data_IF_382378602069
#
_entry.id   IF_382378602069
#
_cell.length_a   1.000
_cell.length_b   1.000
_cell.length_c   1.000
_cell.angle_alpha   90.00
_cell.angle_beta   90.00
_cell.angle_gamma   90.00
#
_symmetry.space_group_name_H-M   'P 1'
#
loop_
_entity.id
_entity.type
_entity.pdbx_description
1 polymer ?
#
# COMPACT_ATOMS: atom_id res chain seq x y z
N UNK A 1 7.53 3.53 -21.24
CA UNK A 1 8.08 1.73 -21.03
C UNK A 1 6.50 1.78 -19.58
N UNK A 2 5.20 1.08 -19.88
CA UNK A 2 4.58 0.85 -18.88
C UNK A 2 5.30 0.12 -17.83
N UNK A 3 5.07 0.69 -16.28
CA UNK A 3 5.49 -0.07 -15.01
C UNK A 3 4.11 -0.73 -14.52
N UNK A 4 3.94 -2.13 -14.46
CA UNK A 4 3.17 -2.95 -14.15
C UNK A 4 3.57 -2.97 -12.91
N UNK A 5 2.38 -2.28 -11.55
CA UNK A 5 2.24 -2.21 -10.40
C UNK A 5 1.05 -3.14 -10.05
N UNK A 6 1.43 -3.63 -9.41
CA UNK A 6 0.24 -4.97 -8.31
C UNK A 6 0.09 -3.76 -7.32
N UNK A 7 -0.81 -2.79 -7.50
CA UNK A 7 -1.16 -2.03 -6.58
C UNK A 7 -2.52 -3.05 -5.49
N UNK A 8 -2.81 -2.93 -4.07
CA UNK A 8 -3.30 -3.11 -3.03
C UNK A 8 -4.81 -2.39 -3.81
N UNK A 9 -5.97 -3.37 -3.66
CA UNK A 9 -7.21 -2.53 -4.30
C UNK A 9 -7.63 -1.53 -3.14
N UNK A 10 -7.76 -0.21 -3.35
CA UNK A 10 -8.05 1.04 -2.16
C UNK A 10 -9.02 1.14 -1.55
N UNK A 11 -9.94 0.07 -1.55
CA UNK A 11 -10.87 -0.09 -0.90
C UNK A 11 -10.65 -1.37 0.46
N UNK A 12 -9.96 -2.20 0.24
CA UNK A 12 -9.78 -3.55 1.12
C UNK A 12 -9.38 -3.48 2.52
N UNK A 13 -9.85 -3.08 3.58
CA UNK A 13 -9.39 -2.90 5.01
C UNK A 13 -7.90 -4.29 5.35
N UNK A 14 -8.10 -5.03 4.36
CA UNK A 14 -7.13 -6.12 4.53
C UNK A 14 -6.70 -6.85 2.99
N UNK A 15 -5.44 -7.28 3.42
CA UNK A 15 -5.16 -7.97 2.42
C UNK A 15 -3.90 -8.80 2.62
N UNK A 16 -3.54 -10.03 2.02
CA UNK A 16 -2.49 -11.34 1.70
C UNK A 16 -1.98 -11.46 0.56
N UNK A 17 -0.72 -10.58 0.43
CA UNK A 17 -0.04 -11.20 -1.39
C UNK A 17 1.37 -11.73 -0.97
N UNK A 18 1.93 -12.41 -1.90
CA UNK A 18 3.03 -13.19 -2.11
C UNK A 18 4.39 -12.73 -3.51
N UNK A 19 5.25 -12.43 -3.17
CA UNK A 19 6.01 -11.48 -4.74
C UNK A 19 7.01 -12.32 -4.41
N UNK A 20 7.87 -12.92 -5.67
CA UNK A 20 9.25 -13.74 -5.67
C UNK A 20 10.35 -13.08 -6.41
N UNK A 21 11.37 -12.41 -5.80
CA UNK A 21 12.57 -11.64 -5.98
C UNK A 21 14.14 -12.69 -6.37
N UNK A 22 14.22 -13.27 -7.30
CA UNK A 22 15.99 -13.62 -7.50
C UNK A 22 16.01 -15.10 -6.77
N UNK A 23 14.80 -15.94 -6.50
CA UNK A 23 14.82 -16.82 -5.62
C UNK A 23 14.20 -16.54 -4.43
N UNK A 24 14.47 -15.76 -3.63
CA UNK A 24 13.41 -15.19 -2.64
C UNK A 24 12.55 -14.40 -2.45
N UNK A 25 11.68 -15.86 -1.86
CA UNK A 25 10.12 -15.45 -1.45
C UNK A 25 9.70 -14.30 -0.50
N UNK A 26 8.89 -13.71 -0.75
CA UNK A 26 8.37 -12.16 0.23
C UNK A 26 6.79 -12.57 0.55
N UNK A 27 6.51 -12.85 1.44
CA UNK A 27 5.18 -12.70 1.76
C UNK A 27 4.60 -11.58 2.85
N UNK A 28 3.56 -10.95 2.48
CA UNK A 28 3.02 -9.58 3.18
C UNK A 28 1.45 -9.69 3.52
N UNK A 29 1.17 -8.84 4.00
CA UNK A 29 -0.25 -8.86 4.38
C UNK A 29 -0.56 -7.13 5.63
N UNK A 30 -1.34 -6.97 5.36
CA UNK A 30 -2.12 -6.00 6.45
C UNK A 30 -3.48 -5.76 6.42
N UNK A 31 -3.73 -5.53 7.33
CA UNK A 31 -5.37 -5.07 8.18
C UNK A 31 -4.97 -3.94 8.19
N UNK A 32 -6.10 -2.69 8.21
CA UNK A 32 -6.76 -1.68 8.75
C UNK A 32 -8.17 -1.41 9.34
N UNK A 33 -8.01 -1.22 10.60
CA UNK A 33 -8.99 -1.37 11.74
C UNK A 33 -9.23 0.27 11.77
N UNK A 34 -10.39 0.89 11.94
CA UNK A 34 -10.93 2.18 12.10
C UNK A 34 -10.42 3.04 13.33
N UNK A 35 -10.82 1.27 14.26
CA UNK A 35 -10.95 1.40 16.37
C UNK A 35 -12.07 2.44 16.25
N UNK A 36 -12.37 2.78 17.94
CA UNK A 36 -13.38 3.75 18.28
C UNK A 36 -13.11 5.20 17.74
N UNK A 37 -12.45 5.49 16.99
CA UNK A 37 -12.40 7.28 16.45
C UNK A 37 -13.85 7.36 16.07
N UNK A 38 -14.04 8.62 16.23
CA UNK A 38 -15.30 9.09 15.62
C UNK A 38 -15.07 9.70 13.77
N UNK A 39 -13.88 10.47 13.85
CA UNK A 39 -13.71 10.64 12.51
C UNK A 39 -13.66 9.72 11.56
N UNK A 40 -13.68 9.68 10.18
CA UNK A 40 -13.34 8.48 9.43
C UNK A 40 -12.22 7.82 9.68
N UNK A 41 -12.03 6.69 9.12
CA UNK A 41 -10.38 6.25 8.64
C UNK A 41 -9.40 7.12 7.75
N UNK A 42 -8.71 7.25 8.43
CA UNK A 42 -7.43 8.54 7.75
C UNK A 42 -6.07 7.42 6.99
N UNK A 43 -5.88 6.66 7.53
CA UNK A 43 -4.97 6.04 7.59
C UNK A 43 -4.62 4.99 6.24
N UNK A 44 -3.73 5.20 5.40
CA UNK A 44 -3.48 4.41 4.68
C UNK A 44 -2.16 3.45 4.29
N UNK A 45 -1.82 2.18 4.03
CA UNK A 45 -1.67 1.21 3.92
C UNK A 45 -1.01 1.59 1.94
N UNK A 46 0.43 1.45 2.21
CA UNK A 46 0.97 1.26 0.94
C UNK A 46 1.79 -0.33 0.43
N UNK A 47 1.14 -0.93 -0.24
CA UNK A 47 2.33 -2.51 -0.33
C UNK A 47 2.28 -2.64 -1.39
N UNK A 48 3.06 -2.56 -2.32
CA UNK A 48 3.46 -2.87 -3.85
C UNK A 48 4.89 -4.04 -4.12
N UNK A 49 4.30 -4.19 -5.13
CA UNK A 49 5.74 -4.48 -5.86
C UNK A 49 5.56 -3.86 -7.68
N UNK A 50 7.02 -3.43 -8.13
CA UNK A 50 7.03 -2.68 -9.59
C UNK A 50 8.30 -3.05 -9.87
N UNK A 51 8.42 -3.14 -11.12
CA UNK A 51 9.80 -2.78 -11.63
C UNK A 51 10.10 -1.36 -12.24
N UNK A 52 11.26 -1.27 -11.55
CA UNK A 52 12.05 -0.08 -11.67
C UNK A 52 13.74 -0.45 -12.04
N UNK A 53 13.89 0.26 -13.39
CA UNK A 53 15.24 0.00 -13.64
C UNK A 53 15.72 -1.19 -14.26
N UNK A 54 14.37 -2.22 -14.52
CA UNK A 54 14.29 -3.70 -14.54
C UNK A 54 14.93 -4.77 -13.05
N UNK A 55 14.80 -3.80 -12.08
CA UNK A 55 14.78 -4.28 -10.67
C UNK A 55 13.80 -4.89 -10.26
N UNK A 56 13.21 -5.89 -9.75
CA UNK A 56 11.68 -5.62 -9.32
C UNK A 56 11.95 -5.54 -7.76
N UNK A 57 11.17 -4.04 -7.40
CA UNK A 57 11.50 -3.31 -5.99
C UNK A 57 9.93 -3.92 -5.25
N UNK A 58 9.94 -3.75 -3.82
CA UNK A 58 9.22 -3.90 -3.29
C UNK A 58 9.18 -2.25 -2.67
N UNK A 59 7.41 -1.95 -2.77
CA UNK A 59 7.37 -0.37 -1.41
C UNK A 59 6.05 -1.09 -0.17
N UNK A 60 6.56 -0.39 1.06
CA UNK A 60 5.74 -0.88 2.40
C UNK A 60 6.24 0.47 2.82
N UNK A 61 4.96 0.71 3.12
CA UNK A 61 4.84 2.24 3.91
C UNK A 61 2.96 2.55 4.84
N UNK A 62 3.12 2.81 5.74
CA UNK A 62 1.81 3.03 7.14
C UNK A 62 1.68 4.59 6.89
N UNK A 63 0.96 5.04 6.29
CA UNK A 63 0.31 6.73 6.48
C UNK A 63 -0.66 6.38 7.65
N UNK A 64 -0.39 7.74 8.77
CA UNK A 64 -1.59 8.23 9.85
C UNK A 64 -1.91 9.16 9.60
N UNK A 65 -3.03 9.20 9.03
CA UNK A 65 -3.59 10.72 8.55
C UNK A 65 -4.38 11.17 9.48
N UNK A 66 -4.02 12.43 9.87
CA UNK A 66 -4.32 13.34 10.72
C UNK A 66 -5.07 14.78 9.93
N UNK A 67 -6.36 15.26 10.45
CA UNK A 67 -6.64 16.24 10.40
C UNK A 67 -7.43 16.67 8.39
N UNK A 68 -7.77 15.42 8.76
CA UNK A 68 -8.90 15.50 6.91
C UNK A 68 -8.36 14.90 5.85
N UNK A 69 -9.24 14.22 5.06
CA UNK A 69 -8.90 13.13 3.92
C UNK A 69 -7.92 13.25 2.78
N UNK A 70 -7.91 14.81 2.61
CA UNK A 70 -7.56 15.28 1.62
C UNK A 70 -5.52 14.93 1.54
N UNK A 71 -4.75 15.02 2.14
CA UNK A 71 -3.48 14.33 2.12
C UNK A 71 -3.54 12.90 1.98
N UNK A 72 -3.91 11.76 2.70
CA UNK A 72 -3.65 10.60 2.50
C UNK A 72 -4.49 10.19 1.13
N UNK A 73 -5.60 10.69 0.85
CA UNK A 73 -5.96 10.62 -0.84
C UNK A 73 -4.92 11.21 -1.67
N UNK A 74 -4.23 11.95 -1.69
CA UNK A 74 -2.94 12.39 -2.62
C UNK A 74 -2.04 11.09 -2.58
N UNK A 75 -1.49 10.93 -1.32
CA UNK A 75 -0.46 10.34 -1.25
C UNK A 75 -0.82 8.94 -1.67
N UNK A 76 -2.07 8.18 -1.46
CA UNK A 76 -2.55 7.11 -2.42
C UNK A 76 -2.39 6.68 -4.19
N UNK A 77 -2.36 8.40 -4.64
CA UNK A 77 -2.54 8.60 -6.30
C UNK A 77 -1.46 8.81 -6.59
N UNK A 78 -0.28 9.27 -5.88
CA UNK A 78 0.54 10.38 -6.62
C UNK A 78 1.97 9.70 -5.95
N UNK A 79 1.98 8.60 -5.10
CA UNK A 79 3.43 7.12 -4.61
C UNK A 79 3.43 6.42 -5.92
#
# INVERSE_FOLDING_TARGET
>A
KQIEVSSPSPNKGEEESESRRSGRRVTYGFHLVKGKRKHPMEDYVAAEFGRVKGAKLGLFAIFDGHSGHEVPNYLKENL
#
